data_IF_319866428782
#
_entry.id   IF_319866428782
#
_cell.length_a   1.000
_cell.length_b   1.000
_cell.length_c   1.000
_cell.angle_alpha   90.00
_cell.angle_beta   90.00
_cell.angle_gamma   90.00
#
_symmetry.space_group_name_H-M   'P 1'
#
loop_
_entity.id
_entity.type
_entity.pdbx_description
1 polymer ?
#
# COMPACT_ATOMS: atom_id res chain seq x y z
N UNK A 1 -12.34 7.17 33.26
CA UNK A 1 -12.38 6.86 32.25
C UNK A 1 -10.55 5.70 32.83
N UNK A 2 -11.56 5.11 33.04
CA UNK A 2 -10.18 3.66 33.79
C UNK A 2 -10.00 2.59 32.70
N UNK A 3 -8.79 1.86 32.57
CA UNK A 3 -8.50 0.85 32.07
C UNK A 3 -9.74 -0.55 31.56
N UNK A 4 -10.28 -0.70 32.51
CA UNK A 4 -11.58 -1.33 32.52
C UNK A 4 -12.53 -0.66 31.32
N UNK A 5 -12.93 0.36 31.76
CA UNK A 5 -13.82 0.85 30.93
C UNK A 5 -13.33 1.15 28.98
N UNK A 6 -11.78 1.06 29.05
CA UNK A 6 -11.35 0.92 27.79
C UNK A 6 -11.63 -0.68 27.03
N UNK A 7 -11.29 -1.47 28.06
CA UNK A 7 -11.52 -2.70 27.54
C UNK A 7 -13.02 -3.32 27.35
N UNK A 8 -13.65 -2.99 28.32
CA UNK A 8 -15.06 -3.11 27.87
C UNK A 8 -15.76 -2.57 26.30
N UNK A 9 -15.38 -1.07 26.26
CA UNK A 9 -15.30 -0.73 24.97
C UNK A 9 -14.92 -1.62 23.89
N UNK A 10 -13.56 -1.90 23.97
CA UNK A 10 -13.13 -2.61 23.08
C UNK A 10 -13.21 -4.07 22.39
N UNK A 11 -14.22 -4.28 23.46
CA UNK A 11 -14.68 -5.49 23.86
C UNK A 11 -15.79 -6.64 22.65
N UNK A 12 -16.23 -5.26 21.73
CA UNK A 12 -17.49 -5.84 20.87
C UNK A 12 -17.13 -4.93 19.63
N UNK A 13 -17.09 -5.61 18.62
CA UNK A 13 -16.77 -5.39 17.13
C UNK A 13 -17.88 -4.44 16.73
N UNK A 14 -17.33 -3.14 15.91
CA UNK A 14 -18.53 -2.14 15.49
C UNK A 14 -19.60 -3.16 14.92
N UNK A 15 -21.04 -2.92 15.39
CA UNK A 15 -22.00 -3.49 14.70
C UNK A 15 -22.08 -3.60 13.15
N UNK A 16 -21.69 -3.08 12.80
CA UNK A 16 -21.64 -2.63 11.40
C UNK A 16 -20.18 -1.82 11.01
N UNK A 17 -19.85 -2.05 9.55
CA UNK A 17 -18.34 -1.88 9.37
C UNK A 17 -18.74 -0.33 7.91
N UNK A 18 -17.90 0.45 8.70
CA UNK A 18 -18.34 1.33 7.51
C UNK A 18 -17.35 1.48 6.74
N UNK A 19 -18.21 0.96 5.59
CA UNK A 19 -17.28 0.85 4.07
C UNK A 19 -16.27 1.97 3.30
N UNK A 20 -16.62 3.29 3.33
CA UNK A 20 -16.04 3.90 3.23
C UNK A 20 -14.98 4.11 3.85
N UNK A 21 -14.62 3.44 5.30
CA UNK A 21 -13.42 3.85 5.98
C UNK A 21 -12.62 2.85 5.94
N UNK A 22 -13.13 1.52 5.64
CA UNK A 22 -13.15 0.16 5.34
C UNK A 22 -12.16 0.19 3.69
N UNK A 23 -12.71 0.92 3.09
CA UNK A 23 -12.84 1.56 1.79
C UNK A 23 -11.46 1.86 1.53
N UNK A 24 -11.28 3.12 2.55
CA UNK A 24 -9.46 3.43 2.62
C UNK A 24 -8.63 2.88 3.18
N UNK A 25 -8.81 2.22 4.37
CA UNK A 25 -7.73 0.89 4.77
C UNK A 25 -7.22 0.07 3.84
N UNK A 26 -8.58 -0.53 2.79
CA UNK A 26 -7.64 -1.27 2.03
C UNK A 26 -7.04 -0.46 1.23
N UNK A 27 -7.13 0.34 0.65
CA UNK A 27 -6.95 1.25 -0.46
C UNK A 27 -5.63 2.14 -0.03
N UNK A 28 -5.03 2.22 1.32
CA UNK A 28 -3.54 2.36 1.97
C UNK A 28 -2.74 1.45 2.07
N UNK A 29 -3.07 0.27 2.02
CA UNK A 29 -2.47 -0.92 2.13
C UNK A 29 -2.24 -1.18 0.68
N UNK A 30 -2.96 -1.88 0.12
CA UNK A 30 -3.10 -2.26 -1.70
C UNK A 30 -1.84 -0.97 -2.40
N UNK A 31 -2.15 0.69 -2.16
CA UNK A 31 -1.11 1.66 -2.78
C UNK A 31 -0.21 1.49 -2.44
N UNK A 32 0.30 0.91 -0.94
CA UNK A 32 1.64 1.32 -0.17
C UNK A 32 2.64 -0.29 -1.44
N UNK A 33 1.45 -1.19 -1.20
CA UNK A 33 2.53 -2.25 -1.68
C UNK A 33 2.51 -2.17 -3.21
N UNK A 34 1.76 -1.41 -4.22
CA UNK A 34 1.43 -1.64 -5.72
C UNK A 34 2.83 -0.09 -5.93
N UNK A 35 2.48 0.92 -4.93
CA UNK A 35 3.98 1.96 -5.04
C UNK A 35 5.26 1.19 -5.02
N UNK A 36 5.51 0.72 -4.00
CA UNK A 36 6.68 -0.15 -3.94
C UNK A 36 7.07 -0.74 -4.78
N UNK A 37 6.36 -1.66 -5.60
CA UNK A 37 6.23 -2.65 -6.70
C UNK A 37 6.53 -1.77 -7.89
N UNK A 38 6.23 -0.96 -8.11
CA UNK A 38 6.54 0.40 -9.10
C UNK A 38 7.43 0.81 -9.11
N UNK A 39 7.93 1.30 -7.99
CA UNK A 39 9.32 2.25 -7.78
C UNK A 39 10.52 1.27 -7.99
N UNK A 40 10.41 -0.05 -7.27
CA UNK A 40 11.58 -1.13 -7.43
C UNK A 40 12.21 -1.35 -8.33
N UNK A 41 11.49 -0.95 -9.86
CA UNK A 41 12.12 -1.29 -11.27
C UNK A 41 12.85 -0.37 -11.75
N UNK A 42 12.50 1.09 -11.20
CA UNK A 42 13.72 2.30 -11.28
C UNK A 42 14.37 2.53 -10.07
N UNK A 43 14.38 2.13 -9.39
CA UNK A 43 15.12 2.57 -7.80
C UNK A 43 16.73 2.54 -8.46
N UNK A 44 16.94 3.32 -8.14
CA UNK A 44 18.56 4.12 -7.93
C UNK A 44 18.76 4.75 -9.83
N UNK A 45 17.54 5.14 -10.35
CA UNK A 45 17.85 5.36 -11.61
C UNK A 45 17.38 7.13 -11.79
N UNK A 46 18.15 8.23 -12.78
CA UNK A 46 18.11 9.74 -12.53
C UNK A 46 17.03 9.70 -12.67
N UNK A 47 16.12 10.67 -11.92
CA UNK A 47 15.41 11.94 -12.38
C UNK A 47 14.74 11.80 -13.75
N UNK A 48 15.78 12.08 -14.61
CA UNK A 48 15.49 12.73 -16.56
C UNK A 48 15.18 10.67 -17.19
N UNK A 49 15.94 9.87 -16.70
CA UNK A 49 15.35 8.38 -16.87
C UNK A 49 13.99 8.56 -16.64
N UNK A 50 13.15 8.90 -15.61
CA UNK A 50 11.74 8.61 -15.65
C UNK A 50 11.28 9.36 -16.31
N UNK A 51 11.61 10.59 -17.02
CA UNK A 51 10.76 11.24 -17.29
C UNK A 51 10.67 11.17 -19.08
N UNK A 52 11.83 10.36 -19.19
CA UNK A 52 12.06 9.59 -21.05
C UNK A 52 11.50 8.54 -20.91
N UNK A 53 11.30 7.54 -19.70
CA UNK A 53 10.99 6.14 -19.82
C UNK A 53 9.95 6.20 -18.47
N UNK A 54 8.65 6.80 -18.40
CA UNK A 54 7.64 6.82 -17.51
C UNK A 54 7.11 4.81 -17.36
N UNK A 55 6.98 4.63 -16.33
CA UNK A 55 6.43 3.35 -15.35
C UNK A 55 4.74 3.91 -15.80
N UNK A 56 4.48 2.88 -16.56
CA UNK A 56 2.95 3.34 -16.71
C UNK A 56 2.00 1.67 -16.72
N UNK A 57 3.07 0.84 -16.12
CA UNK A 57 2.21 -0.71 -15.10
C UNK A 57 2.85 -0.78 -14.63
N UNK A 58 3.04 -2.12 -14.11
CA UNK A 58 3.85 -3.19 -13.24
C UNK A 58 4.27 -4.13 -14.25
N UNK A 59 5.51 -3.60 -14.27
CA UNK A 59 6.42 -4.69 -15.72
C UNK A 59 7.25 -5.61 -15.02
N UNK A 60 7.76 -6.49 -15.34
CA UNK A 60 8.68 -7.74 -15.03
C UNK A 60 10.20 -7.38 -15.71
N UNK A 61 10.83 -7.55 -14.78
CA UNK A 61 12.44 -7.51 -14.70
C UNK A 61 12.45 -5.62 -14.39
N UNK A 62 12.99 -5.73 -13.10
CA UNK A 62 14.12 -4.07 -12.59
C UNK A 62 15.32 -4.84 -12.18
N UNK A 63 15.92 -3.72 -11.20
CA UNK A 63 17.10 -4.16 -10.87
C UNK A 63 17.58 -5.27 -10.05
N UNK A 64 16.42 -6.10 -9.22
CA UNK A 64 16.43 -6.76 -9.04
C UNK A 64 15.63 -8.07 -9.15
N UNK A 65 15.01 -8.05 -10.71
CA UNK A 65 14.46 -9.61 -11.14
C UNK A 65 13.14 -10.04 -10.48
N UNK A 66 12.55 -9.52 -9.81
CA UNK A 66 11.34 -9.38 -9.10
C UNK A 66 10.27 -9.94 -10.71
N UNK A 67 9.80 -11.03 -10.17
CA UNK A 67 8.24 -11.16 -10.58
C UNK A 67 6.95 -9.86 -10.25
N UNK A 68 5.91 -10.03 -11.83
CA UNK A 68 4.94 -9.39 -11.18
C UNK A 68 4.57 -8.90 -9.74
N UNK A 69 4.55 -8.03 -9.32
CA UNK A 69 3.54 -7.55 -7.82
C UNK A 69 4.24 -8.29 -6.95
N UNK A 70 5.52 -8.84 -6.92
CA UNK A 70 6.32 -9.25 -5.84
C UNK A 70 7.08 -8.03 -5.32
#
# INVERSE_FOLDING_TARGET
MTPEDLETKLQDPPRSVDHAILNRVKGSMYGMVLGDALGAHVEFRPRQYLVEHPVQDLQEEGTWGLKKGQ
#
